data_IF_405472081217
#
_entry.id   IF_405472081217
#
_cell.length_a   1.000
_cell.length_b   1.000
_cell.length_c   1.000
_cell.angle_alpha   90.00
_cell.angle_beta   90.00
_cell.angle_gamma   90.00
#
_symmetry.space_group_name_H-M   'P 1'
#
loop_
_entity.id
_entity.type
_entity.pdbx_description
1 polymer ?
#
# COMPACT_ATOMS: atom_id res chain seq x y z
N UNK A 1 8.69 1.36 9.81
CA UNK A 1 10.30 0.69 9.17
C UNK A 1 9.79 0.76 7.48
N UNK A 2 9.95 1.43 6.77
CA UNK A 2 9.84 1.14 5.75
C UNK A 2 10.73 0.08 5.06
N UNK A 3 10.44 -1.14 4.91
CA UNK A 3 11.19 -2.40 4.41
C UNK A 3 11.14 -2.60 2.91
N UNK A 4 10.75 -1.89 2.05
CA UNK A 4 10.44 -2.13 0.68
C UNK A 4 9.82 -3.18 0.09
N UNK A 5 9.66 -4.01 1.28
CA UNK A 5 8.74 -5.89 0.62
C UNK A 5 7.82 -5.70 -0.27
N UNK A 6 7.26 -4.65 -0.07
CA UNK A 6 5.95 -4.08 -0.98
C UNK A 6 5.79 -3.95 -2.10
N UNK A 7 7.01 -2.82 -2.42
CA UNK A 7 7.23 -2.57 -3.62
C UNK A 7 8.11 -3.80 -4.59
N UNK A 8 8.78 -4.69 -3.93
CA UNK A 8 9.57 -5.92 -4.38
C UNK A 8 8.55 -7.01 -4.71
N UNK A 9 7.33 -7.43 -3.67
CA UNK A 9 6.13 -8.30 -4.12
C UNK A 9 5.38 -7.79 -4.76
N UNK A 10 5.06 -6.32 -5.29
CA UNK A 10 4.18 -5.88 -6.32
C UNK A 10 4.91 -6.56 -7.65
N UNK A 11 4.03 -7.34 -8.81
CA UNK A 11 4.24 -7.43 -9.69
C UNK A 11 4.20 -6.71 -10.87
N UNK A 12 3.42 -5.41 -10.44
CA UNK A 12 2.94 -4.26 -11.21
C UNK A 12 4.26 -3.01 -10.79
N UNK A 13 4.91 -3.39 -10.24
CA UNK A 13 5.71 -2.30 -9.47
C UNK A 13 5.28 -0.75 -9.19
N UNK A 14 4.01 -1.08 -8.93
CA UNK A 14 3.06 0.47 -8.69
C UNK A 14 3.10 1.00 -7.80
N UNK A 15 4.25 0.69 -6.70
CA UNK A 15 4.53 1.11 -4.92
C UNK A 15 5.79 1.70 -4.99
N UNK A 16 5.54 3.52 -4.61
CA UNK A 16 7.17 4.17 -4.99
C UNK A 16 7.71 4.46 -3.01
N UNK A 17 8.38 4.17 -2.41
CA UNK A 17 9.16 4.24 -1.45
C UNK A 17 9.31 5.83 -0.92
N UNK A 18 8.96 7.19 -0.99
CA UNK A 18 8.69 8.11 -0.87
C UNK A 18 9.04 8.68 0.57
N UNK A 19 10.60 9.23 0.57
CA UNK A 19 10.55 9.99 1.83
C UNK A 19 9.72 11.15 2.51
N UNK A 20 8.30 11.01 2.74
CA UNK A 20 7.20 11.99 3.26
C UNK A 20 7.86 12.14 4.42
N UNK A 21 8.62 13.80 4.53
CA UNK A 21 8.41 14.83 5.42
C UNK A 21 9.51 15.07 6.66
N UNK A 22 9.42 16.40 7.19
CA UNK A 22 9.98 16.57 8.34
C UNK A 22 9.93 16.08 9.47
N UNK A 23 9.95 15.00 9.94
CA UNK A 23 10.07 13.78 10.68
C UNK A 23 11.74 13.26 10.80
N UNK A 24 11.79 13.79 12.45
CA UNK A 24 13.19 14.05 12.59
C UNK A 24 14.23 12.37 12.49
N UNK A 25 13.33 11.13 11.77
CA UNK A 25 13.60 9.78 11.77
C UNK A 25 13.84 9.53 10.68
N UNK A 26 13.53 10.30 9.09
CA UNK A 26 13.33 10.66 7.67
C UNK A 26 12.61 9.08 7.79
N UNK A 27 11.74 8.61 8.12
CA UNK A 27 11.00 7.17 7.37
C UNK A 27 10.53 7.24 5.87
N UNK A 28 10.84 6.27 5.22
CA UNK A 28 10.07 5.52 4.09
C UNK A 28 9.20 5.32 4.24
N UNK A 29 8.27 6.07 3.44
CA UNK A 29 6.64 5.38 3.33
C UNK A 29 6.13 5.23 1.98
N UNK A 30 5.74 4.06 1.95
CA UNK A 30 5.16 3.76 0.54
C UNK A 30 4.35 3.86 0.14
N UNK A 31 4.16 4.78 -1.12
CA UNK A 31 3.37 5.48 -1.99
C UNK A 31 2.95 4.99 -3.03
N UNK A 32 1.35 4.79 -3.76
CA UNK A 32 1.04 4.33 -4.78
C UNK A 32 1.17 5.32 -5.71
N UNK A 33 2.06 4.98 -7.03
CA UNK A 33 1.84 5.97 -8.73
C UNK A 33 0.71 5.24 -8.78
N UNK A 34 -0.80 6.63 -9.53
CA UNK A 34 -1.85 5.69 -9.63
C UNK A 34 -1.43 5.81 -11.37
N UNK A 35 -0.74 6.20 -11.82
CA UNK A 35 -0.72 5.55 -13.18
C UNK A 35 0.23 4.43 -13.60
N UNK A 36 0.34 3.27 -12.46
CA UNK A 36 0.98 2.40 -12.74
C UNK A 36 -0.04 1.05 -12.82
N UNK A 37 -1.06 1.29 -12.95
CA UNK A 37 -2.32 0.24 -13.21
C UNK A 37 -2.60 -1.10 -11.93
N UNK A 38 -2.08 -0.23 -10.61
CA UNK A 38 -2.62 -1.08 -9.52
C UNK A 38 -4.41 -1.10 -9.84
N UNK A 39 -4.45 -3.14 -9.50
CA UNK A 39 -5.38 -3.78 -9.78
C UNK A 39 -5.67 -4.22 -7.99
N UNK A 40 -5.64 -3.56 -7.06
CA UNK A 40 -5.76 -3.70 -5.21
C UNK A 40 -5.66 -5.28 -5.19
N UNK A 41 -4.78 -6.20 -5.76
CA UNK A 41 -4.40 -7.55 -5.99
C UNK A 41 -4.36 -7.81 -3.83
N UNK A 42 -3.69 -7.14 -3.24
CA UNK A 42 -3.26 -7.02 -2.27
C UNK A 42 -1.98 -8.15 -1.49
N UNK A 43 -1.51 -8.29 -2.68
CA UNK A 43 0.05 -9.08 -2.48
C UNK A 43 0.76 -8.18 -1.58
N UNK A 44 1.05 -6.59 -1.45
CA UNK A 44 1.88 -5.26 -0.93
C UNK A 44 1.39 -6.00 0.57
N UNK A 45 0.02 -6.08 0.86
CA UNK A 45 -0.35 -6.00 2.08
C UNK A 45 0.28 -7.27 2.63
N UNK A 46 -0.29 -8.86 2.10
CA UNK A 46 0.41 -9.77 3.01
C UNK A 46 1.47 -10.30 2.57
N UNK A 47 2.36 -9.75 2.25
CA UNK A 47 3.50 -9.49 2.32
C UNK A 47 4.39 -9.00 3.65
N UNK A 48 3.57 -8.03 4.14
CA UNK A 48 4.05 -6.80 4.82
C UNK A 48 3.98 -7.43 6.14
N UNK A 49 4.70 -8.24 6.51
CA UNK A 49 5.07 -8.80 8.05
C UNK A 49 4.28 -8.14 9.40
N UNK A 50 4.23 -6.37 9.15
CA UNK A 50 4.12 -5.58 9.83
C UNK A 50 2.41 -5.13 9.78
N UNK A 51 2.10 -5.78 8.80
CA UNK A 51 0.12 -5.26 7.75
C UNK A 51 0.67 -3.84 8.43
N UNK A 52 1.34 -3.33 7.63
CA UNK A 52 1.08 -1.74 7.83
C UNK A 52 0.42 -1.11 7.06
N UNK A 53 0.10 -1.53 5.84
CA UNK A 53 -1.26 -0.75 5.10
C UNK A 53 -2.17 -1.85 4.94
N UNK A 54 -3.37 -1.57 4.33
CA UNK A 54 -4.24 -1.78 3.71
C UNK A 54 -4.75 -1.86 2.54
N UNK A 55 -5.17 -2.36 1.49
CA UNK A 55 -5.41 -2.87 -0.32
C UNK A 55 -6.82 -2.85 -0.04
N UNK A 56 -7.49 -1.57 -0.91
CA UNK A 56 -8.78 -1.34 -1.39
C UNK A 56 -8.89 -1.56 -2.68
N UNK A 57 -9.82 -1.99 -3.29
CA UNK A 57 -10.42 -2.89 -4.54
C UNK A 57 -11.16 -1.04 -5.23
N UNK A 58 -11.14 -0.27 -6.20
CA UNK A 58 -11.64 1.16 -6.32
C UNK A 58 -12.43 0.46 -7.64
N UNK A 59 -13.41 -0.09 -7.26
CA UNK A 59 -14.76 -0.91 -8.32
C UNK A 59 -15.56 0.44 -8.48
N UNK A 60 -15.35 0.71 -9.90
CA UNK A 60 -15.92 1.97 -10.57
C UNK A 60 -17.37 2.63 -10.31
N UNK A 61 -17.84 1.52 -8.81
CA UNK A 61 -19.00 1.88 -8.55
C UNK A 61 -18.90 2.11 -6.78
N UNK A 62 -19.82 3.50 -6.32
CA UNK A 62 -19.46 3.78 -5.23
C UNK A 62 -19.82 2.92 -3.74
N UNK A 63 -18.88 2.36 -3.61
CA UNK A 63 -19.65 1.68 -2.32
C UNK A 63 -18.03 1.39 -1.58
N UNK A 64 -17.58 2.23 -0.56
CA UNK A 64 -16.94 1.94 0.92
C UNK A 64 -16.72 1.05 1.22
N UNK A 65 -16.38 -0.35 1.00
CA UNK A 65 -16.65 -1.55 1.73
C UNK A 65 -15.50 -1.25 2.55
N UNK A 66 -15.88 -0.41 4.09
CA UNK A 66 -14.81 -0.62 5.30
C UNK A 66 -15.36 -2.16 5.72
N UNK A 67 -14.62 -2.95 5.39
CA UNK A 67 -14.33 -4.46 6.01
C UNK A 67 -13.65 -4.09 7.70
N UNK A 68 -14.57 -3.13 8.45
CA UNK A 68 -14.59 -3.63 10.18
C UNK A 68 -15.01 -4.64 10.14
N UNK A 69 -14.32 -5.41 10.66
CA UNK A 69 -14.75 -6.99 11.17
C UNK A 69 -13.75 -7.64 11.56
N UNK A 70 -13.26 -6.83 13.03
CA UNK A 70 -12.26 -7.97 13.60
C UNK A 70 -13.27 -7.75 15.12
N UNK A 71 -13.58 -8.89 15.45
CA UNK A 71 -14.61 -9.14 16.60
C UNK A 71 -13.68 -9.00 17.85
#
# INVERSE_FOLDING_TARGET
MGCGICINACPFSCLDLTRYGTDSYKRLFPELEPDHGCTGCGICSKACPLECMTVMKKDKDGKKDAISSQA
#
